data_IF_578886081530
#
_entry.id   IF_578886081530
#
_cell.length_a   1.000
_cell.length_b   1.000
_cell.length_c   1.000
_cell.angle_alpha   90.00
_cell.angle_beta   90.00
_cell.angle_gamma   90.00
#
_symmetry.space_group_name_H-M   'P 1'
#
loop_
_entity.id
_entity.type
_entity.pdbx_description
1 polymer ?
#
# COMPACT_ATOMS: atom_id res chain seq x y z
N UNK A 1 8.03 16.56 2.35
CA UNK A 1 8.07 15.61 3.16
C UNK A 1 7.26 14.29 3.14
N UNK A 2 7.86 13.39 3.03
CA UNK A 2 6.65 12.11 2.52
C UNK A 2 6.10 11.46 4.04
N UNK A 3 5.31 11.10 4.83
CA UNK A 3 4.77 10.38 5.95
C UNK A 3 4.54 9.63 5.53
N UNK A 4 5.63 8.04 5.58
CA UNK A 4 5.06 6.72 5.52
C UNK A 4 4.92 6.43 6.82
N UNK A 5 3.93 5.96 7.59
CA UNK A 5 3.75 4.95 8.37
C UNK A 5 5.00 3.82 8.45
N UNK A 6 6.06 4.15 9.83
CA UNK A 6 6.67 2.82 10.20
C UNK A 6 6.08 1.35 10.62
N UNK A 7 4.66 1.15 10.90
CA UNK A 7 3.78 0.67 11.48
C UNK A 7 4.05 -0.38 9.76
N UNK A 8 3.31 0.72 8.89
CA UNK A 8 2.91 0.13 7.51
C UNK A 8 4.12 -0.75 6.54
N UNK A 9 5.03 0.02 6.53
CA UNK A 9 6.66 -0.35 5.57
C UNK A 9 6.75 -1.83 7.00
N UNK A 10 6.75 -1.78 8.16
CA UNK A 10 7.06 -2.97 8.86
C UNK A 10 5.98 -4.38 8.55
N UNK A 11 4.70 -3.96 8.51
CA UNK A 11 3.65 -5.26 8.39
C UNK A 11 3.39 -5.27 7.06
N UNK A 12 3.55 -4.75 6.16
CA UNK A 12 2.82 -4.74 4.46
C UNK A 12 3.86 -4.22 3.71
N UNK A 13 4.51 -4.46 2.66
CA UNK A 13 4.87 -4.37 0.74
C UNK A 13 3.57 -3.55 0.59
N UNK A 14 4.39 -2.26 0.46
CA UNK A 14 3.61 -0.89 0.07
C UNK A 14 4.62 -0.82 -2.05
N UNK A 15 3.22 -1.31 -2.90
CA UNK A 15 4.03 -0.33 -4.21
C UNK A 15 3.03 1.23 -4.23
N UNK A 16 3.86 1.93 -4.89
CA UNK A 16 3.46 2.99 -5.26
C UNK A 16 3.35 3.17 -6.52
N UNK A 17 2.09 3.27 -6.86
CA UNK A 17 1.87 4.18 -8.17
C UNK A 17 1.90 5.72 -8.39
N UNK A 18 2.69 6.14 -9.47
CA UNK A 18 2.41 7.56 -9.39
C UNK A 18 3.50 7.81 -10.39
N UNK A 19 2.74 9.19 -11.39
CA UNK A 19 3.42 10.06 -11.99
C UNK A 19 4.36 10.97 -12.07
N UNK A 20 4.04 11.43 -11.02
CA UNK A 20 4.61 12.16 -10.11
C UNK A 20 5.84 12.12 -9.28
N UNK A 21 5.95 11.10 -8.54
CA UNK A 21 7.23 10.53 -7.92
C UNK A 21 7.97 9.83 -8.59
N UNK A 22 9.11 9.89 -9.19
CA UNK A 22 9.79 9.34 -9.40
C UNK A 22 10.40 7.64 -8.59
N UNK A 23 10.46 6.62 -9.63
CA UNK A 23 10.94 5.40 -8.82
C UNK A 23 12.18 5.47 -7.60
N UNK A 24 13.44 6.19 -7.85
CA UNK A 24 14.23 6.29 -6.87
C UNK A 24 13.74 7.14 -5.48
N UNK A 25 12.89 7.80 -5.59
CA UNK A 25 12.12 8.76 -4.19
C UNK A 25 11.58 7.87 -3.67
N UNK A 26 10.74 6.75 -4.25
CA UNK A 26 9.92 5.69 -3.84
C UNK A 26 10.54 4.53 -3.49
N UNK A 27 11.76 4.32 -4.03
CA UNK A 27 12.74 2.79 -3.51
C UNK A 27 13.10 3.52 -2.08
N UNK A 28 13.83 4.99 -1.93
CA UNK A 28 14.40 5.43 -0.88
C UNK A 28 13.41 5.37 0.32
N UNK A 29 12.46 5.23 0.23
CA UNK A 29 11.06 5.06 1.44
C UNK A 29 10.84 4.12 1.39
N UNK A 30 11.56 2.91 0.68
CA UNK A 30 11.08 1.30 1.28
C UNK A 30 10.03 1.04 0.49
N UNK A 31 9.55 1.85 -0.36
CA UNK A 31 8.48 1.27 -1.41
C UNK A 31 9.03 0.63 -2.56
N UNK A 32 8.29 -0.03 -3.16
CA UNK A 32 8.21 -0.77 -4.95
C UNK A 32 7.38 0.43 -5.44
N UNK A 33 8.04 0.56 -6.90
CA UNK A 33 7.34 1.73 -7.56
C UNK A 33 6.67 1.00 -8.76
N UNK A 34 5.59 1.22 -9.46
CA UNK A 34 5.29 1.15 -10.63
C UNK A 34 4.88 2.54 -11.46
N UNK A 35 4.36 2.48 -12.92
CA UNK A 35 4.18 3.80 -13.39
C UNK A 35 2.04 3.65 -13.64
N UNK A 36 1.61 2.37 -13.74
CA UNK A 36 0.48 2.33 -14.08
C UNK A 36 -0.11 1.45 -12.78
N UNK A 37 -1.32 1.30 -12.39
CA UNK A 37 -2.12 0.29 -11.32
C UNK A 37 -1.98 -1.34 -11.74
N UNK A 38 -2.17 -1.58 -13.11
CA UNK A 38 -1.95 -3.16 -13.58
C UNK A 38 -0.30 -3.53 -13.48
N UNK A 39 0.34 -2.94 -13.70
CA UNK A 39 2.41 -2.88 -13.34
C UNK A 39 2.30 -3.32 -12.11
N UNK A 40 1.47 -2.63 -11.22
CA UNK A 40 1.54 -2.66 -9.67
C UNK A 40 0.72 -3.61 -9.12
N UNK A 41 -0.41 -4.33 -9.48
CA UNK A 41 -1.19 -5.36 -9.48
C UNK A 41 -0.33 -6.55 -9.98
N UNK A 42 0.55 -6.92 -11.08
CA UNK A 42 1.27 -7.90 -11.19
C UNK A 42 2.30 -8.16 -10.21
N UNK A 43 3.02 -7.56 -10.05
CA UNK A 43 4.22 -6.94 -8.73
C UNK A 43 3.88 -7.28 -7.75
N UNK A 44 2.30 -7.30 -7.07
CA UNK A 44 1.82 -8.04 -6.00
C UNK A 44 1.01 -9.14 -5.94
N UNK A 45 1.25 -10.24 -7.40
CA UNK A 45 0.43 -11.08 -7.34
C UNK A 45 1.89 -12.20 -7.79
N UNK A 46 3.21 -11.44 -8.29
CA UNK A 46 4.16 -12.31 -8.10
C UNK A 46 4.91 -12.21 -6.67
N UNK A 47 4.52 -11.38 -5.81
CA UNK A 47 5.40 -11.07 -5.01
C UNK A 47 4.50 -12.53 -3.68
N UNK A 48 3.24 -12.40 -3.85
CA UNK A 48 2.37 -13.51 -2.67
C UNK A 48 2.31 -14.57 -3.93
N UNK A 49 3.07 -15.00 -4.88
CA UNK A 49 3.15 -16.07 -5.78
C UNK A 49 1.58 -16.61 -6.50
N UNK A 50 0.69 -15.92 -6.63
CA UNK A 50 -0.71 -15.96 -6.72
C UNK A 50 -1.10 -15.55 -8.04
N UNK A 51 -1.75 -16.01 -9.05
CA UNK A 51 -2.85 -15.24 -10.03
C UNK A 51 -4.21 -15.18 -9.59
N UNK A 52 -4.65 -15.09 -8.28
CA UNK A 52 -5.76 -15.02 -7.68
C UNK A 52 -5.95 -14.53 -6.22
N UNK A 53 -5.29 -13.50 -6.25
CA UNK A 53 -5.11 -12.83 -4.83
C UNK A 53 -6.24 -12.16 -4.45
N UNK A 54 -6.52 -12.51 -3.05
CA UNK A 54 -7.86 -11.62 -2.49
C UNK A 54 -7.81 -10.20 -2.21
N UNK A 55 -8.51 -9.80 -3.16
CA UNK A 55 -7.99 -8.20 -3.37
C UNK A 55 -9.53 -7.29 -2.09
N UNK A 56 -9.19 -6.18 -1.47
CA UNK A 56 -9.99 -5.27 -1.03
C UNK A 56 -9.86 -3.87 -1.90
N UNK A 57 -10.62 -3.26 -2.33
CA UNK A 57 -10.52 -1.91 -3.16
C UNK A 57 -11.30 -0.94 -2.24
N UNK A 58 -10.41 0.28 -2.08
CA UNK A 58 -10.57 1.48 -1.08
C UNK A 58 -10.84 2.73 -1.65
N UNK A 59 -11.65 3.21 -2.15
CA UNK A 59 -11.85 4.45 -2.88
C UNK A 59 -12.22 5.12 -1.57
N UNK A 60 -10.97 6.45 -1.90
CA UNK A 60 -11.32 7.32 -1.67
C UNK A 60 -10.57 7.35 0.13
N UNK A 61 -9.59 6.66 -0.06
CA UNK A 61 -9.24 6.17 1.21
C UNK A 61 -8.55 7.19 2.53
N UNK A 62 -7.73 8.33 1.73
CA UNK A 62 -7.48 9.43 2.40
C UNK A 62 -8.82 10.04 3.28
N UNK A 63 -9.67 10.05 3.09
CA UNK A 63 -10.99 10.34 3.63
C UNK A 63 -11.64 9.89 4.87
N UNK A 64 -10.70 8.18 5.04
CA UNK A 64 -11.54 7.25 5.73
C UNK A 64 -10.78 6.94 7.03
N UNK A 65 -9.75 8.02 7.15
CA UNK A 65 -8.52 7.90 8.63
C UNK A 65 -9.43 8.43 9.75
N UNK A 66 -10.73 8.89 9.65
CA UNK A 66 -11.27 9.04 10.70
C UNK A 66 -12.16 7.80 11.44
N UNK A 67 -12.88 6.77 10.98
CA UNK A 67 -13.17 5.73 11.32
C UNK A 67 -12.24 4.65 12.54
N UNK A 68 -10.97 4.37 12.53
CA UNK A 68 -10.42 3.04 12.80
C UNK A 68 -9.99 3.64 14.37
N UNK A 69 -10.53 4.67 14.63
CA UNK A 69 -10.33 4.82 16.35
C UNK A 69 -10.83 4.65 17.29
N UNK A 70 -12.23 3.75 16.94
CA UNK A 70 -13.15 3.32 17.26
C UNK A 70 -13.18 2.41 17.73
N UNK A 71 -12.56 0.96 17.07
CA UNK A 71 -12.93 -0.42 17.04
C UNK A 71 -11.89 -0.63 18.61
N UNK A 72 -12.90 -0.48 19.87
CA UNK A 72 -12.46 -1.37 21.03
C UNK A 72 -12.56 -2.97 20.48
N UNK A 73 -10.91 -3.73 20.12
CA UNK A 73 -10.62 -4.68 19.83
C UNK A 73 -10.45 -5.37 21.15
N UNK A 74 -11.65 -5.94 22.03
CA UNK A 74 -11.54 -6.98 22.53
C UNK A 74 -11.10 -7.82 22.06
N UNK A 75 -9.67 -8.42 22.68
CA UNK A 75 -9.28 -9.93 22.12
C UNK A 75 -10.14 -10.63 23.22
N UNK A 76 -10.18 -12.04 22.76
CA UNK A 76 -10.62 -13.20 23.32
C UNK A 76 -9.09 -13.56 23.99
#
# INVERSE_FOLDING_TARGET
MFQVSSVAIEKAHIILVSGGISKNVAEQIGCSWATIPQEAFEMACERLQTRHPTVAVLNGAAKLLPMWSGIDVKRP
#
